data_IF_718023644759
#
_entry.id   IF_718023644759
#
_cell.length_a   1.000
_cell.length_b   1.000
_cell.length_c   1.000
_cell.angle_alpha   90.00
_cell.angle_beta   90.00
_cell.angle_gamma   90.00
#
_symmetry.space_group_name_H-M   'P 1'
#
loop_
_entity.id
_entity.type
_entity.pdbx_description
1 polymer ?
#
# COMPACT_ATOMS: atom_id res chain seq x y z
N UNK A 1 -50.80 -27.76 37.26
CA UNK A 1 -49.41 -28.88 36.89
C UNK A 1 -49.06 -28.31 35.74
N UNK A 2 -49.49 -27.20 35.13
CA UNK A 2 -49.27 -26.65 33.33
C UNK A 2 -47.83 -25.48 33.07
N UNK A 3 -48.12 -24.84 34.59
CA UNK A 3 -46.73 -24.01 34.86
C UNK A 3 -45.31 -24.10 34.86
N UNK A 4 -45.15 -25.47 35.87
CA UNK A 4 -43.87 -26.15 35.62
C UNK A 4 -43.24 -26.74 34.89
N UNK A 5 -43.94 -26.93 33.73
CA UNK A 5 -43.54 -27.71 32.41
C UNK A 5 -43.06 -26.60 31.23
N UNK A 6 -43.73 -25.40 31.53
CA UNK A 6 -43.24 -24.15 30.53
C UNK A 6 -42.08 -23.37 30.96
N UNK A 7 -41.88 -23.55 32.50
CA UNK A 7 -40.37 -22.98 32.62
C UNK A 7 -39.11 -24.12 32.51
N UNK A 8 -39.78 -25.08 32.25
CA UNK A 8 -38.74 -26.42 32.24
C UNK A 8 -38.27 -25.80 30.58
N UNK A 9 -38.90 -25.95 29.61
CA UNK A 9 -38.69 -25.81 28.00
C UNK A 9 -38.43 -24.52 27.79
N UNK A 10 -38.55 -23.64 28.48
CA UNK A 10 -37.80 -22.07 28.48
C UNK A 10 -36.29 -22.47 28.68
N UNK A 11 -36.02 -22.74 30.03
CA UNK A 11 -34.86 -23.17 30.46
C UNK A 11 -33.82 -24.05 29.57
N UNK A 12 -34.80 -25.00 28.95
CA UNK A 12 -33.54 -25.88 28.15
C UNK A 12 -33.82 -25.06 26.55
N UNK A 13 -34.54 -24.30 26.03
CA UNK A 13 -34.28 -23.43 24.91
C UNK A 13 -33.16 -22.29 25.21
N UNK A 14 -33.09 -21.52 26.36
CA UNK A 14 -31.88 -20.94 26.85
C UNK A 14 -30.84 -21.73 26.65
N UNK A 15 -30.72 -22.89 27.27
CA UNK A 15 -29.24 -23.78 27.36
C UNK A 15 -28.77 -23.97 26.04
N UNK A 16 -29.59 -24.36 25.05
CA UNK A 16 -29.52 -24.82 24.09
C UNK A 16 -29.18 -23.50 22.71
N UNK A 17 -29.89 -22.35 23.27
CA UNK A 17 -28.95 -21.02 22.61
C UNK A 17 -27.92 -20.87 22.64
N UNK A 18 -27.63 -21.17 24.24
CA UNK A 18 -26.40 -20.51 24.95
C UNK A 18 -24.89 -21.87 24.66
N UNK A 19 -25.51 -22.62 24.44
CA UNK A 19 -24.60 -23.95 23.52
C UNK A 19 -24.20 -23.54 22.21
N UNK A 20 -25.00 -22.98 21.26
CA UNK A 20 -25.08 -22.79 20.03
C UNK A 20 -23.93 -21.73 20.18
N UNK A 21 -24.36 -20.61 20.90
CA UNK A 21 -23.70 -18.99 20.56
C UNK A 21 -22.35 -19.69 21.25
N UNK A 22 -21.35 -20.56 21.69
CA UNK A 22 -20.40 -21.17 22.12
C UNK A 22 -20.02 -22.01 21.07
N UNK A 23 -20.44 -22.44 20.77
CA UNK A 23 -20.42 -23.35 19.35
C UNK A 23 -19.75 -22.38 18.19
N UNK A 24 -20.45 -20.97 18.08
CA UNK A 24 -20.10 -20.55 16.25
C UNK A 24 -19.31 -19.79 16.93
N UNK A 25 -18.87 -19.42 18.25
CA UNK A 25 -17.78 -18.74 18.97
C UNK A 25 -16.42 -19.29 19.24
N UNK A 26 -16.71 -20.89 19.48
CA UNK A 26 -15.32 -21.79 18.94
C UNK A 26 -15.16 -21.63 17.88
N UNK A 27 -16.59 -22.31 17.01
CA UNK A 27 -15.82 -22.14 15.05
C UNK A 27 -15.25 -21.21 14.61
N UNK A 28 -16.12 -19.77 15.09
CA UNK A 28 -14.86 -18.79 14.83
C UNK A 28 -13.39 -18.63 15.35
N UNK A 29 -13.44 -18.95 16.49
CA UNK A 29 -11.73 -18.98 17.09
C UNK A 29 -11.15 -20.30 16.45
N UNK A 30 -11.40 -21.07 15.98
CA UNK A 30 -11.36 -22.17 14.94
C UNK A 30 -10.54 -21.61 13.98
N UNK A 31 -11.72 -20.92 13.54
CA UNK A 31 -11.33 -19.98 11.46
C UNK A 31 -10.24 -19.28 11.65
N UNK A 32 -10.11 -18.28 13.16
CA UNK A 32 -9.52 -17.38 13.43
C UNK A 32 -7.90 -18.25 13.29
N UNK A 33 -7.59 -19.48 14.54
CA UNK A 33 -6.19 -20.02 14.70
C UNK A 33 -5.89 -20.17 13.58
N UNK A 34 -6.53 -21.18 12.49
CA UNK A 34 -6.18 -21.91 11.06
C UNK A 34 -5.32 -20.67 10.25
N UNK A 35 -6.37 -20.01 10.69
CA UNK A 35 -5.88 -18.64 9.89
C UNK A 35 -4.73 -17.94 9.82
N UNK A 36 -4.17 -17.77 11.39
CA UNK A 36 -2.92 -17.90 11.88
C UNK A 36 -1.96 -18.56 11.39
N UNK A 37 -2.23 -20.06 11.62
CA UNK A 37 -1.13 -20.95 11.25
C UNK A 37 -1.02 -21.20 9.86
N UNK A 38 -1.29 -20.72 8.95
CA UNK A 38 -1.07 -20.82 7.43
C UNK A 38 0.03 -19.70 6.73
N UNK A 39 0.23 -18.61 7.79
CA UNK A 39 1.18 -17.88 7.64
C UNK A 39 2.18 -18.03 8.52
N UNK A 40 3.61 -17.71 7.87
CA UNK A 40 4.37 -17.35 9.01
C UNK A 40 4.88 -16.09 9.60
N UNK A 41 4.69 -15.69 10.95
CA UNK A 41 4.68 -14.81 11.72
C UNK A 41 5.90 -13.48 11.07
N UNK A 42 5.70 -12.61 10.95
CA UNK A 42 7.01 -11.68 10.61
C UNK A 42 6.39 -10.40 10.80
N UNK A 43 7.23 -9.32 11.39
CA UNK A 43 6.96 -8.23 12.07
C UNK A 43 6.96 -7.27 11.73
N UNK A 44 7.41 -7.50 9.83
CA UNK A 44 7.53 -6.25 8.70
C UNK A 44 6.80 -7.08 7.41
N UNK A 45 5.68 -6.56 7.10
CA UNK A 45 4.56 -6.53 5.75
C UNK A 45 4.99 -6.08 4.49
N UNK A 46 5.73 -6.51 3.78
CA UNK A 46 5.72 -5.66 2.00
C UNK A 46 4.36 -6.00 1.58
N UNK A 47 4.33 -4.65 1.17
CA UNK A 47 2.88 -4.74 0.45
C UNK A 47 3.17 -3.80 -1.39
N UNK A 48 2.86 -4.66 -2.24
CA UNK A 48 2.99 -4.59 -3.90
C UNK A 48 1.79 -4.23 -4.20
N UNK A 49 1.69 -4.30 -5.54
CA UNK A 49 0.86 -4.35 -6.82
C UNK A 49 1.35 -4.48 -8.08
N UNK A 50 0.75 -4.95 -8.56
CA UNK A 50 1.20 -4.85 -10.36
C UNK A 50 0.17 -4.95 -11.03
N UNK A 51 -0.65 -4.19 -12.33
CA UNK A 51 -1.76 -4.62 -12.93
C UNK A 51 -0.86 -4.03 -14.48
N UNK A 52 -1.17 -5.02 -15.25
CA UNK A 52 -0.49 -4.57 -17.13
C UNK A 52 -1.37 -3.18 -17.76
N UNK A 53 -0.83 -2.12 -17.17
CA UNK A 53 -1.40 -0.86 -17.87
C UNK A 53 -0.32 -0.21 -18.72
N UNK A 54 -0.81 0.44 -20.09
CA UNK A 54 0.23 1.34 -20.66
C UNK A 54 0.88 2.45 -20.05
N UNK A 55 2.33 2.56 -19.91
CA UNK A 55 2.81 3.26 -18.87
C UNK A 55 4.15 3.45 -19.83
N UNK A 56 5.36 4.76 -19.14
CA UNK A 56 6.48 4.60 -19.53
C UNK A 56 7.15 3.41 -20.22
N UNK A 57 6.94 2.57 -19.08
CA UNK A 57 8.19 0.84 -19.68
C UNK A 57 7.22 -0.27 -20.44
N UNK A 58 8.19 -0.65 -20.86
CA UNK A 58 7.10 -2.12 -21.49
C UNK A 58 7.30 -2.97 -20.33
N UNK A 59 5.77 -4.16 -20.64
CA UNK A 59 5.29 -5.19 -19.66
C UNK A 59 6.49 -6.06 -19.44
N UNK A 60 7.25 -6.03 -20.35
CA UNK A 60 8.49 -7.01 -20.36
C UNK A 60 9.90 -6.74 -19.19
N UNK A 61 9.72 -4.81 -19.52
CA UNK A 61 10.58 -4.66 -18.11
C UNK A 61 10.07 -4.93 -16.87
N UNK A 62 8.97 -4.61 -17.08
CA UNK A 62 8.36 -4.90 -15.38
C UNK A 62 8.27 -6.35 -14.70
N UNK A 63 8.23 -7.33 -16.03
CA UNK A 63 8.41 -8.68 -15.98
C UNK A 63 9.96 -9.12 -15.14
N UNK A 64 10.95 -8.22 -15.98
CA UNK A 64 12.34 -8.35 -15.38
C UNK A 64 12.21 -8.04 -14.23
N UNK A 65 12.12 -6.41 -13.91
CA UNK A 65 12.35 -6.25 -12.53
C UNK A 65 11.23 -6.53 -11.16
N UNK A 66 9.83 -7.23 -11.65
CA UNK A 66 9.16 -7.89 -10.76
C UNK A 66 9.92 -9.16 -9.95
N UNK A 67 10.86 -10.33 -11.13
CA UNK A 67 11.25 -11.48 -11.00
C UNK A 67 12.37 -11.17 -9.64
N UNK A 68 13.01 -9.74 -9.78
CA UNK A 68 13.71 -9.51 -8.61
C UNK A 68 12.97 -9.42 -7.56
N UNK A 69 11.95 -8.34 -8.05
CA UNK A 69 11.30 -7.93 -6.56
C UNK A 69 10.88 -9.38 -5.34
N UNK A 70 10.10 -10.72 -5.94
CA UNK A 70 9.81 -11.56 -5.62
C UNK A 70 10.62 -12.46 -5.10
N UNK A 71 11.86 -11.86 -5.58
CA UNK A 71 13.11 -13.18 -4.88
C UNK A 71 13.31 -12.85 -3.27
N UNK A 72 12.55 -11.75 -2.77
CA UNK A 72 13.19 -11.17 -1.22
C UNK A 72 12.14 -12.12 -0.30
N UNK A 73 13.08 -12.13 0.73
CA UNK A 73 12.92 -13.12 1.38
C UNK A 73 12.01 -12.44 3.05
N UNK A 74 11.00 -11.98 2.31
CA UNK A 74 10.20 -11.01 3.93
C UNK A 74 8.62 -11.31 3.02
N UNK A 75 7.79 -11.22 4.35
CA UNK A 75 6.81 -11.41 4.07
C UNK A 75 5.82 -10.54 2.86
N UNK A 76 5.33 -10.85 2.01
CA UNK A 76 4.53 -9.97 1.24
C UNK A 76 3.03 -10.33 0.89
N UNK A 77 2.34 -9.27 0.75
CA UNK A 77 0.98 -9.01 0.53
C UNK A 77 0.98 -8.37 -1.14
N UNK A 78 0.74 -9.21 -1.74
CA UNK A 78 0.62 -8.61 -3.25
C UNK A 78 -0.54 -8.88 -3.99
N UNK A 79 -1.03 -7.53 -4.54
CA UNK A 79 -2.59 -7.29 -5.19
C UNK A 79 -2.05 -7.26 -7.06
N UNK A 80 -2.87 -8.27 -7.41
CA UNK A 80 -3.24 -8.23 -8.78
C UNK A 80 -4.47 -8.39 -9.19
N UNK A 81 -4.64 -8.39 -10.95
CA UNK A 81 -5.93 -8.84 -11.43
C UNK A 81 -5.78 -10.54 -11.48
N UNK A 82 -6.82 -10.85 -11.84
CA UNK A 82 -7.13 -12.44 -12.46
C UNK A 82 -6.21 -13.09 -13.52
N UNK A 83 -5.93 -12.24 -14.24
CA UNK A 83 -4.95 -12.56 -15.65
C UNK A 83 -4.09 -12.59 -15.31
N UNK A 84 -3.21 -11.77 -13.89
CA UNK A 84 -1.82 -12.13 -13.83
C UNK A 84 -1.33 -12.74 -12.61
N UNK A 85 -2.29 -13.16 -11.66
CA UNK A 85 -2.13 -13.60 -10.57
C UNK A 85 -1.47 -15.44 -10.73
N UNK A 86 -1.65 -15.63 -11.65
CA UNK A 86 -1.13 -17.25 -11.89
C UNK A 86 0.47 -17.22 -12.38
N UNK A 87 0.80 -15.94 -13.24
CA UNK A 87 2.21 -15.79 -13.60
C UNK A 87 3.18 -15.57 -11.99
N UNK A 88 2.67 -14.23 -11.25
CA UNK A 88 2.96 -13.81 -10.40
C UNK A 88 3.45 -15.00 -9.64
N UNK A 89 2.28 -15.98 -9.16
CA UNK A 89 2.66 -16.75 -7.80
C UNK A 89 3.52 -18.30 -8.63
N UNK A 90 3.84 -18.13 -9.79
CA UNK A 90 4.60 -18.67 -10.31
C UNK A 90 5.64 -18.87 -10.53
N UNK A 91 5.68 -17.19 -10.55
CA UNK A 91 7.32 -16.44 -10.27
C UNK A 91 7.83 -16.26 -9.01
N UNK A 92 7.41 -16.15 -8.15
CA UNK A 92 7.30 -16.40 -6.53
C UNK A 92 8.55 -17.68 -5.96
N UNK A 93 9.45 -17.46 -5.60
CA UNK A 93 9.91 -18.97 -5.48
C UNK A 93 9.27 -20.10 -4.03
N UNK A 94 9.12 -21.04 -4.57
CA UNK A 94 8.09 -21.98 -3.48
C UNK A 94 8.31 -21.79 -2.54
N UNK A 95 9.83 -22.19 -1.51
CA UNK A 95 10.08 -21.72 -0.63
C UNK A 95 9.17 -20.60 0.22
N UNK A 96 9.00 -19.86 -0.41
CA UNK A 96 8.59 -18.35 0.13
C UNK A 96 7.15 -17.87 -0.51
N UNK A 97 6.26 -19.39 -0.43
CA UNK A 97 4.74 -19.42 -0.18
C UNK A 97 4.29 -19.02 0.78
N UNK A 98 4.82 -19.58 1.74
CA UNK A 98 4.25 -19.29 3.01
C UNK A 98 4.45 -17.83 3.94
N UNK A 99 5.08 -16.93 2.94
CA UNK A 99 5.80 -15.62 3.16
C UNK A 99 4.66 -14.70 2.34
N UNK A 100 3.73 -15.67 1.41
CA UNK A 100 3.13 -14.58 0.32
C UNK A 100 1.60 -14.77 1.00
N UNK A 101 0.98 -13.56 0.52
CA UNK A 101 -0.59 -13.22 0.17
C UNK A 101 -0.88 -13.02 -1.31
N UNK A 102 -1.68 -13.43 -1.97
CA UNK A 102 -1.97 -13.04 -3.58
C UNK A 102 -3.51 -12.80 -3.33
N UNK A 103 -3.67 -11.19 -3.65
CA UNK A 103 -5.41 -10.82 -3.58
C UNK A 103 -5.75 -10.26 -5.30
N UNK A 104 -7.08 -11.13 -5.46
CA UNK A 104 -6.92 -10.99 -6.70
C UNK A 104 -7.80 -9.81 -6.57
N UNK A 105 -8.06 -8.59 -7.24
CA UNK A 105 -8.72 -7.39 -6.95
C UNK A 105 -8.75 -6.62 -8.42
N UNK A 106 -10.14 -6.38 -9.30
CA UNK A 106 -9.65 -5.84 -10.59
C UNK A 106 -9.99 -4.05 -10.60
N UNK A 107 -9.70 -3.65 -11.57
CA UNK A 107 -9.69 -2.09 -11.32
C UNK A 107 -10.89 -1.46 -10.95
N UNK A 108 -11.60 -2.10 -11.86
CA UNK A 108 -13.25 -1.38 -11.34
C UNK A 108 -13.66 -1.85 -10.10
N UNK A 109 -13.02 -2.78 -8.94
CA UNK A 109 -13.21 -2.46 -7.89
C UNK A 109 -12.48 -1.86 -6.41
N UNK A 110 -11.34 -1.11 -6.92
CA UNK A 110 -10.92 -0.03 -6.31
C UNK A 110 -11.61 0.85 -6.11
N UNK A 111 -11.20 1.16 -4.67
CA UNK A 111 -12.08 2.25 -3.98
C UNK A 111 -11.50 3.87 -4.87
N UNK A 112 -10.67 4.14 -5.65
CA UNK A 112 -10.17 5.06 -6.32
C UNK A 112 -10.79 5.38 -7.36
N UNK A 113 -11.55 4.01 -8.00
CA UNK A 113 -12.06 3.74 -9.02
C UNK A 113 -14.07 4.07 -9.28
N UNK A 114 -14.20 3.08 -8.09
CA UNK A 114 -15.65 3.48 -7.16
C UNK A 114 -16.01 4.91 -7.02
N UNK A 115 -15.11 5.71 -6.49
CA UNK A 115 -15.53 6.58 -5.87
C UNK A 115 -14.68 7.90 -6.65
N UNK A 116 -13.85 7.63 -7.77
CA UNK A 116 -13.47 8.91 -8.45
C UNK A 116 -12.77 8.73 -9.50
N UNK A 117 -13.30 8.18 -10.26
CA UNK A 117 -13.03 7.80 -11.85
C UNK A 117 -13.26 8.88 -12.45
N UNK A 118 -14.43 9.85 -12.36
CA UNK A 118 -14.50 11.07 -12.89
C UNK A 118 -13.79 12.31 -12.43
N UNK A 119 -13.53 12.30 -11.72
CA UNK A 119 -12.48 12.75 -11.08
C UNK A 119 -10.89 12.91 -11.93
N UNK A 120 -10.75 11.73 -11.91
CA UNK A 120 -9.30 11.20 -12.46
C UNK A 120 -9.54 11.17 -14.28
N UNK A 121 -10.81 11.21 -14.90
CA UNK A 121 -10.76 11.59 -16.02
C UNK A 121 -10.43 13.32 -16.46
N UNK A 122 -11.47 14.04 -15.32
CA UNK A 122 -11.14 15.45 -15.71
C UNK A 122 -9.76 15.62 -15.77
N UNK A 123 -9.05 15.10 -14.42
CA UNK A 123 -7.26 15.04 -14.33
C UNK A 123 -6.84 14.86 -15.44
N UNK A 124 -7.09 13.61 -16.08
CA UNK A 124 -5.97 13.30 -17.45
C UNK A 124 -6.32 14.41 -18.42
N UNK A 125 -6.98 14.87 -18.69
CA UNK A 125 -7.47 15.97 -19.82
C UNK A 125 -6.52 18.03 -19.24
N UNK A 126 -5.80 17.42 -18.36
CA UNK A 126 -4.99 18.59 -17.77
C UNK A 126 -3.49 18.75 -17.65
N UNK A 127 -3.16 16.54 -17.92
CA UNK A 127 -1.91 16.12 -17.98
C UNK A 127 -1.13 16.69 -18.78
N UNK A 128 -0.27 17.53 -18.17
CA UNK A 128 1.16 17.36 -19.35
C UNK A 128 1.78 16.48 -20.06
N UNK A 129 1.75 15.08 -19.41
CA UNK A 129 2.30 13.64 -19.24
C UNK A 129 1.39 12.79 -20.24
N UNK A 130 -0.10 13.19 -20.75
CA UNK A 130 -0.84 12.43 -21.00
C UNK A 130 -1.14 11.49 -22.20
N UNK A 131 0.51 11.66 -22.81
CA UNK A 131 0.79 11.15 -24.12
C UNK A 131 1.10 9.20 -24.07
N UNK A 132 1.68 9.40 -22.37
CA UNK A 132 2.21 8.20 -21.86
C UNK A 132 1.46 7.82 -20.67
N UNK A 133 0.80 8.85 -19.86
CA UNK A 133 0.14 7.88 -18.95
C UNK A 133 -1.54 7.99 -18.79
N UNK A 134 -2.01 7.15 -18.15
CA UNK A 134 -3.52 6.76 -18.41
C UNK A 134 -4.11 6.78 -17.16
N UNK A 135 -5.51 7.01 -17.09
CA UNK A 135 -6.83 7.28 -15.77
C UNK A 135 -6.66 5.38 -15.49
N UNK A 136 -6.60 4.56 -15.93
CA UNK A 136 -6.01 3.30 -15.00
C UNK A 136 -4.94 3.62 -14.07
N UNK A 137 -3.44 4.15 -14.80
CA UNK A 137 -2.63 4.22 -14.04
C UNK A 137 -2.59 5.01 -12.77
N UNK A 138 -3.35 6.07 -13.09
CA UNK A 138 -3.85 6.88 -11.66
C UNK A 138 -4.54 6.24 -10.94
N UNK A 139 -5.96 5.25 -11.53
CA UNK A 139 -6.19 4.49 -10.21
C UNK A 139 -5.32 3.51 -9.51
N UNK A 140 -4.61 2.78 -10.28
CA UNK A 140 -3.28 2.08 -9.58
C UNK A 140 -2.49 2.65 -8.61
N UNK A 141 -1.86 4.14 -8.87
CA UNK A 141 -1.28 5.03 -7.85
C UNK A 141 -2.48 5.65 -6.65
N UNK A 142 -3.05 6.31 -6.65
CA UNK A 142 -4.36 5.88 -5.78
C UNK A 142 -4.58 5.07 -4.71
N UNK A 143 -4.76 3.94 -5.61
CA UNK A 143 -5.28 2.66 -4.86
C UNK A 143 -4.13 2.36 -3.58
N UNK A 144 -2.81 2.67 -4.05
CA UNK A 144 -1.91 2.13 -3.23
C UNK A 144 -2.57 2.07 -1.41
N UNK A 145 -2.43 3.04 -1.32
CA UNK A 145 -3.01 3.78 0.03
C UNK A 145 -4.04 2.51 0.65
N UNK A 146 -5.17 2.24 -0.17
CA UNK A 146 -6.31 1.20 -0.14
C UNK A 146 -5.71 -0.44 0.52
N UNK A 147 -4.54 -0.43 -0.58
CA UNK A 147 -3.76 -1.61 -0.49
C UNK A 147 -3.03 -2.03 0.67
N UNK A 148 -2.44 -0.77 1.39
CA UNK A 148 -1.64 -0.52 2.41
C UNK A 148 -2.68 -0.93 4.14
N UNK A 149 -3.59 -0.27 3.35
CA UNK A 149 -5.13 -0.24 4.72
C UNK A 149 -5.36 -1.51 4.67
N UNK A 150 -5.75 -2.45 3.54
CA UNK A 150 -6.44 -3.69 3.37
C UNK A 150 -5.56 -4.81 4.18
N UNK A 151 -3.95 -4.38 3.97
CA UNK A 151 -2.98 -5.66 4.64
C UNK A 151 -2.86 -5.12 5.70
N UNK A 152 -3.17 -3.83 6.29
CA UNK A 152 -2.76 -3.74 7.80
C UNK A 152 -4.03 -4.24 8.74
N UNK A 153 -5.39 -4.37 7.76
CA UNK A 153 -6.49 -4.60 8.52
C UNK A 153 -6.80 -6.16 8.42
N UNK A 154 -6.25 -6.97 7.26
CA UNK A 154 -6.06 -8.52 7.90
C UNK A 154 -5.26 -8.56 8.51
N UNK A 155 -3.69 -8.10 8.81
CA UNK A 155 -2.72 -8.18 9.05
C UNK A 155 -2.42 -9.96 9.19
N UNK A 156 -2.42 -10.80 7.62
CA UNK A 156 -1.96 -11.91 8.02
C UNK A 156 -0.62 -12.94 8.40
N UNK A 157 0.33 -11.89 8.34
CA UNK A 157 1.48 -12.32 9.52
C UNK A 157 1.94 -11.25 10.93
N UNK A 158 1.26 -11.16 10.99
CA UNK A 158 1.16 -10.33 12.50
C UNK A 158 1.95 -9.47 12.55
N UNK A 159 2.04 -8.50 11.62
CA UNK A 159 3.26 -7.57 11.66
C UNK A 159 2.95 -6.24 12.36
N UNK A 160 4.06 -5.52 12.70
CA UNK A 160 3.70 -4.16 13.11
C UNK A 160 4.25 -3.19 12.42
N UNK A 161 4.62 -3.08 11.18
CA UNK A 161 5.44 -2.38 10.54
C UNK A 161 4.73 -2.76 8.93
N UNK A 162 4.73 -1.55 8.25
CA UNK A 162 4.26 -1.97 7.07
C UNK A 162 5.25 -1.03 6.01
N UNK A 163 5.34 -1.40 4.47
CA UNK A 163 6.16 -0.75 3.60
C UNK A 163 5.51 -1.22 2.16
N UNK A 164 4.61 -0.20 1.70
CA UNK A 164 4.52 -0.13 0.18
C UNK A 164 5.56 -0.11 -0.48
N UNK A 165 5.97 -0.97 -1.51
CA UNK A 165 7.20 -0.99 -2.57
C UNK A 165 6.60 -1.36 -4.04
N UNK A 166 6.82 -0.27 -4.66
CA UNK A 166 6.61 -0.89 -6.10
C UNK A 166 7.22 -2.10 -6.71
N UNK A 167 6.64 -2.79 -7.46
CA UNK A 167 6.99 -4.24 -7.75
C UNK A 167 8.01 -3.97 -8.79
N UNK A 168 8.43 -2.74 -9.48
CA UNK A 168 9.18 -2.52 -10.72
C UNK A 168 10.42 -1.74 -9.31
N UNK A 169 10.71 -1.96 -8.40
CA UNK A 169 11.47 -1.29 -7.32
C UNK A 169 12.86 -1.81 -7.90
N UNK A 170 12.98 -2.96 -8.55
CA UNK A 170 14.09 -3.62 -8.76
C UNK A 170 14.70 -4.04 -9.86
N UNK A 171 15.35 -2.79 -10.37
CA UNK A 171 15.50 -2.61 -11.77
C UNK A 171 17.21 -3.36 -12.02
N UNK A 172 17.99 -3.38 -11.29
CA UNK A 172 19.34 -4.01 -11.53
C UNK A 172 19.48 -4.98 -12.22
N UNK A 173 20.10 -5.27 -12.22
CA UNK A 173 20.63 -6.84 -12.16
C UNK A 173 20.66 -7.78 -11.32
N UNK A 174 20.39 -9.47 -11.11
CA UNK A 174 20.04 -9.90 -9.73
C UNK A 174 21.16 -9.97 -8.74
N UNK A 175 22.33 -9.76 -9.55
CA UNK A 175 23.98 -9.61 -8.60
C UNK A 175 23.71 -9.05 -8.28
N UNK A 176 23.20 -7.62 -8.62
CA UNK A 176 23.63 -6.53 -7.53
C UNK A 176 22.62 -5.93 -6.76
N UNK A 177 22.19 -6.90 -6.88
CA UNK A 177 20.44 -6.58 -5.71
C UNK A 177 20.70 -8.05 -4.64
N UNK A 178 21.91 -9.27 -4.84
CA UNK A 178 21.82 -10.30 -4.11
C UNK A 178 21.50 -9.80 -2.43
N UNK A 179 22.51 -8.96 -2.05
CA UNK A 179 23.20 -8.27 -0.72
C UNK A 179 21.22 -8.22 -0.08
N UNK A 180 20.73 -7.56 -0.59
CA UNK A 180 18.99 -6.94 -0.31
C UNK A 180 18.00 -8.15 -0.03
N UNK A 181 18.32 -9.17 -0.92
CA UNK A 181 17.52 -10.56 -0.54
C UNK A 181 16.92 -10.68 0.46
N UNK A 182 17.71 -11.09 1.46
CA UNK A 182 17.30 -11.89 3.24
C UNK A 182 17.01 -10.85 3.72
N UNK A 183 17.52 -9.44 4.14
CA UNK A 183 17.55 -8.50 5.31
C UNK A 183 16.77 -7.12 4.70
N UNK A 184 16.75 -7.06 3.78
CA UNK A 184 16.02 -5.62 3.34
C UNK A 184 14.34 -5.87 3.26
N UNK A 185 13.39 -4.83 3.15
CA UNK A 185 13.98 -3.28 4.30
C UNK A 185 14.72 -4.80 5.43
N UNK A 186 15.19 -3.41 6.50
CA UNK A 186 15.06 -3.80 7.94
C UNK A 186 14.50 -3.26 8.94
N UNK A 187 13.99 -4.27 9.40
CA UNK A 187 12.95 -4.43 10.80
C UNK A 187 13.50 -3.23 11.86
N UNK A 188 14.37 -3.17 12.29
CA UNK A 188 15.39 -1.89 12.93
C UNK A 188 15.16 -0.46 12.82
N UNK A 189 14.93 -0.44 11.55
CA UNK A 189 15.05 1.04 10.85
C UNK A 189 13.26 1.50 11.02
N UNK A 190 12.37 0.54 10.95
CA UNK A 190 10.92 0.91 11.56
C UNK A 190 11.10 1.19 12.98
N UNK A 191 11.64 0.47 13.68
CA UNK A 191 11.19 0.57 15.16
C UNK A 191 12.30 2.05 15.78
N UNK A 192 13.42 2.43 14.71
CA UNK A 192 13.83 3.14 15.30
C UNK A 192 13.42 4.83 15.29
N UNK A 193 12.68 4.68 13.90
CA UNK A 193 11.70 5.61 13.68
C UNK A 193 10.41 5.00 13.41
N UNK A 194 9.41 5.81 14.03
CA UNK A 194 8.16 5.29 14.23
C UNK A 194 7.60 6.37 12.95
N UNK A 195 7.94 7.40 12.45
CA UNK A 195 7.29 8.12 11.38
C UNK A 195 7.67 6.80 9.76
N UNK A 196 6.59 7.67 9.21
CA UNK A 196 6.36 7.01 7.54
C UNK A 196 8.01 7.49 6.85
N UNK A 197 8.97 6.65 6.46
CA UNK A 197 10.07 6.86 5.74
C UNK A 197 9.56 7.11 4.20
N UNK A 198 9.87 8.29 3.55
CA UNK A 198 9.69 8.91 2.43
C UNK A 198 10.68 9.09 1.70
N UNK A 199 11.35 9.02 0.32
CA UNK A 199 12.39 9.38 -0.42
C UNK A 199 11.61 10.83 -0.62
N UNK A 200 12.74 11.99 -0.52
CA UNK A 200 12.21 13.46 -0.84
C UNK A 200 13.38 13.33 -2.20
N UNK A 201 13.16 13.58 -3.16
CA UNK A 201 14.00 13.53 -3.96
C UNK A 201 14.68 15.22 -4.91
N UNK A 202 14.29 16.20 -4.41
CA UNK A 202 14.81 17.51 -4.42
C UNK A 202 14.59 18.29 -3.36
N UNK A 203 15.58 18.94 -2.99
CA UNK A 203 15.43 20.34 -2.27
C UNK A 203 14.35 21.03 -1.98
N UNK A 204 13.38 21.28 -1.17
CA UNK A 204 12.31 22.23 -1.20
C UNK A 204 12.88 23.35 -0.27
N UNK A 205 12.87 25.28 -0.33
CA UNK A 205 13.23 26.02 0.25
C UNK A 205 11.36 26.27 1.52
N UNK A 206 11.40 26.72 2.70
CA UNK A 206 10.50 26.72 3.81
C UNK A 206 9.43 27.83 2.53
N UNK A 207 9.79 28.46 1.88
CA UNK A 207 9.03 29.25 0.68
C UNK A 207 8.11 28.39 0.14
N UNK A 208 9.16 27.65 -0.79
CA UNK A 208 8.50 26.54 -1.79
C UNK A 208 7.67 25.77 -0.83
N UNK A 209 7.55 25.21 0.00
CA UNK A 209 6.67 24.41 1.09
C UNK A 209 5.54 24.99 1.29
N UNK A 210 5.45 26.22 1.84
CA UNK A 210 3.78 27.32 1.91
C UNK A 210 3.31 27.22 0.78
N UNK A 211 4.06 27.99 -0.29
CA UNK A 211 3.27 27.79 -1.17
C UNK A 211 2.48 26.29 -1.89
N UNK A 212 3.13 25.54 -1.74
CA UNK A 212 2.46 24.46 -2.20
C UNK A 212 1.32 24.10 -0.73
N UNK A 213 1.70 24.40 0.33
CA UNK A 213 0.48 24.05 1.32
C UNK A 213 -0.47 25.15 1.28
N UNK A 214 -0.37 26.41 0.76
CA UNK A 214 -1.72 27.43 0.45
C UNK A 214 -2.07 27.35 -0.46
N UNK A 215 -1.59 26.05 -1.86
CA UNK A 215 -2.10 25.85 -3.03
C UNK A 215 -2.09 27.09 -4.22
N UNK A 216 -0.85 27.66 -4.00
CA UNK A 216 -0.21 28.25 -4.86
C UNK A 216 -0.37 27.73 -6.20
N UNK A 217 -0.79 27.97 -7.50
CA UNK A 217 -1.40 27.78 -9.16
C UNK A 217 0.07 27.06 -9.42
N UNK A 218 1.04 28.37 -9.66
CA UNK A 218 2.10 27.87 -10.16
C UNK A 218 3.04 26.68 -9.30
N UNK A 219 3.07 26.68 -8.13
CA UNK A 219 3.91 25.61 -7.57
C UNK A 219 3.42 24.10 -7.71
N UNK A 220 2.05 24.70 -7.87
CA UNK A 220 1.14 22.92 -8.10
C UNK A 220 1.74 22.65 -9.67
N UNK A 221 1.60 23.23 -10.68
CA UNK A 221 1.90 23.01 -12.03
C UNK A 221 3.30 22.66 -12.16
N UNK A 222 4.09 23.40 -11.34
CA UNK A 222 5.42 22.68 -11.18
C UNK A 222 5.38 21.36 -10.25
N UNK A 223 4.55 20.64 -9.47
CA UNK A 223 5.08 19.89 -9.06
C UNK A 223 4.12 18.86 -10.19
N UNK A 224 3.72 18.65 -11.02
CA UNK A 224 3.28 17.81 -12.18
C UNK A 224 4.69 17.78 -12.89
N UNK A 225 5.19 18.44 -12.95
CA UNK A 225 6.72 18.46 -13.87
C UNK A 225 7.91 17.54 -13.87
N UNK A 226 7.80 17.37 -12.24
CA UNK A 226 8.78 17.15 -11.20
C UNK A 226 9.10 15.84 -10.04
N UNK A 227 9.54 14.98 -10.16
CA UNK A 227 9.27 14.10 -9.18
C UNK A 227 10.00 14.38 -8.01
N UNK A 228 8.76 15.04 -6.69
CA UNK A 228 9.44 15.68 -5.56
C UNK A 228 9.49 15.15 -4.27
N UNK A 229 8.51 13.85 -4.16
CA UNK A 229 8.22 12.73 -3.13
C UNK A 229 8.10 11.57 -3.66
N UNK A 230 9.16 11.00 -3.55
CA UNK A 230 9.04 9.36 -4.32
C UNK A 230 8.06 8.34 -4.03
N UNK A 231 6.99 7.97 -4.97
CA UNK A 231 6.22 7.75 -4.10
C UNK A 231 5.70 5.82 -4.42
N UNK A 232 7.14 5.55 -5.14
CA UNK A 232 7.96 3.48 -5.06
C UNK A 232 8.18 3.02 -4.13
N UNK A 233 8.38 3.83 -2.44
CA UNK A 233 8.34 2.84 -1.72
C UNK A 233 8.10 3.99 -0.09
N UNK A 234 7.48 3.55 0.36
CA UNK A 234 7.02 4.45 1.75
C UNK A 234 6.09 2.89 2.69
N UNK A 235 6.89 3.48 3.72
CA UNK A 235 6.07 3.12 5.25
C UNK A 235 6.69 3.14 6.51
N UNK A 236 6.00 2.58 7.47
CA UNK A 236 6.75 2.34 8.75
C UNK A 236 5.57 1.58 9.76
N UNK A 237 5.20 2.08 11.19
CA UNK A 237 4.53 1.48 11.90
C UNK A 237 3.01 1.29 11.32
N UNK A 238 2.32 1.05 12.12
CA UNK A 238 0.71 0.52 11.68
C UNK A 238 0.08 2.14 11.85
N UNK A 239 0.25 2.95 12.87
CA UNK A 239 -0.44 3.67 13.99
C UNK A 239 -0.18 5.18 12.30
N UNK A 240 1.07 5.29 12.09
CA UNK A 240 1.35 6.05 11.03
C UNK A 240 1.27 5.90 9.63
N UNK A 241 1.28 4.81 9.60
CA UNK A 241 0.39 4.35 7.95
C UNK A 241 -0.98 4.73 7.72
N UNK A 242 -1.93 4.29 9.29
CA UNK A 242 -3.16 4.88 8.94
C UNK A 242 -3.39 6.18 9.24
N UNK A 243 -2.65 6.96 9.65
CA UNK A 243 -2.75 8.45 9.99
C UNK A 243 -2.54 8.66 8.49
N UNK A 244 -1.83 8.74 7.47
CA UNK A 244 -0.99 9.10 6.20
C UNK A 244 -2.48 8.44 5.46
N UNK A 245 -2.97 7.34 5.61
CA UNK A 245 -3.99 7.05 4.34
C UNK A 245 -4.89 7.53 4.96
N UNK A 246 -5.10 8.73 5.80
CA UNK A 246 -6.70 9.16 6.05
C UNK A 246 -6.04 10.91 5.29
N UNK A 247 -4.81 10.94 5.60
CA UNK A 247 -4.67 12.67 5.62
C UNK A 247 -4.61 12.32 3.93
N UNK A 248 -4.00 10.99 3.47
CA UNK A 248 -4.66 11.53 1.59
C UNK A 248 -5.80 11.01 1.02
N UNK A 249 -6.14 10.59 1.54
CA UNK A 249 -8.14 11.16 0.85
C UNK A 249 -8.63 11.98 1.61
N UNK A 250 -8.57 13.07 2.61
CA UNK A 250 -8.73 14.37 2.92
C UNK A 250 -7.98 14.82 2.11
N UNK A 251 -7.39 15.28 1.34
CA UNK A 251 -6.18 15.54 0.51
C UNK A 251 -6.56 15.36 -1.04
N UNK A 252 -6.94 14.37 -0.81
CA UNK A 252 -7.43 14.08 -2.60
C UNK A 252 -9.11 15.04 -2.69
N UNK A 253 -9.39 14.78 -1.76
CA UNK A 253 -11.29 15.47 -1.97
C UNK A 253 -10.41 16.88 -1.65
N UNK A 254 -9.55 17.48 -0.82
CA UNK A 254 -9.63 18.84 -1.36
C UNK A 254 -8.81 19.47 -2.62
N UNK A 255 -7.74 18.67 -3.09
CA UNK A 255 -7.43 18.42 -4.71
C UNK A 255 -8.13 18.93 -5.67
N UNK A 256 -9.37 18.16 -5.30
CA UNK A 256 -10.43 18.11 -6.26
C UNK A 256 -11.34 18.89 -5.92
N UNK A 257 -11.65 19.46 -4.84
CA UNK A 257 -12.65 20.89 -4.96
C UNK A 257 -11.65 21.98 -4.79
N UNK A 258 -10.35 21.88 -5.05
CA UNK A 258 -9.64 23.37 -5.23
C UNK A 258 -9.40 23.44 -7.31
N UNK A 259 -10.05 22.02 -7.44
CA UNK A 259 -9.34 21.64 -9.49
C UNK A 259 -8.37 21.34 -9.72
N UNK A 260 -7.22 21.09 -8.61
CA UNK A 260 -5.89 20.70 -8.78
C UNK A 260 -5.23 19.20 -9.34
N UNK A 261 -4.04 19.14 -10.22
CA UNK A 261 -4.27 17.88 -10.73
C UNK A 261 -3.79 17.16 -9.44
N UNK A 262 -4.69 15.44 -10.19
CA UNK A 262 -4.95 14.36 -8.73
C UNK A 262 -4.18 13.21 -9.33
N UNK A 263 -3.56 13.10 -10.65
CA UNK A 263 -3.23 11.98 -11.51
C UNK A 263 -2.10 11.33 -10.83
N UNK A 264 -1.39 11.94 -10.31
CA UNK A 264 0.19 11.89 -9.75
C UNK A 264 -0.04 11.60 -8.28
N UNK A 265 -0.14 10.42 -7.52
CA UNK A 265 -0.20 10.12 -5.87
C UNK A 265 0.85 11.02 -5.38
N UNK A 266 2.40 11.55 -5.90
CA UNK A 266 3.31 12.11 -5.54
C UNK A 266 3.27 13.29 -4.97
N UNK A 267 1.99 14.07 -6.31
CA UNK A 267 2.28 15.56 -5.82
C UNK A 267 1.34 15.51 -4.53
N UNK A 268 0.03 14.58 -4.44
CA UNK A 268 -0.57 14.72 -3.03
C UNK A 268 0.10 14.26 -2.10
N UNK A 269 1.35 13.24 -2.18
CA UNK A 269 2.01 12.75 -1.10
C UNK A 269 3.16 14.27 -0.31
N UNK A 270 3.78 14.64 -1.59
CA UNK A 270 4.63 16.12 -1.20
C UNK A 270 3.27 16.84 -0.63
N UNK A 271 2.36 17.39 -0.66
CA UNK A 271 1.28 18.38 0.07
C UNK A 271 1.27 17.66 1.54
N UNK A 272 1.40 16.41 1.72
CA UNK A 272 0.64 15.78 2.87
C UNK A 272 2.07 15.68 3.89
N UNK A 273 3.48 15.45 3.21
CA UNK A 273 4.53 15.56 3.84
C UNK A 273 5.12 16.65 4.62
N UNK A 274 4.42 18.01 3.54
CA UNK A 274 4.88 19.13 3.98
C UNK A 274 3.99 20.06 5.15
N UNK A 275 2.58 19.30 5.03
CA UNK A 275 1.46 19.68 6.18
C UNK A 275 1.26 19.01 6.83
N UNK A 276 2.06 17.77 7.17
CA UNK A 276 2.46 17.16 8.30
C UNK A 276 3.37 16.35 8.96
N UNK A 277 4.26 17.04 8.73
CA UNK A 277 6.33 16.87 8.38
C UNK A 277 6.31 15.69 10.04
N UNK A 278 5.13 15.88 11.11
CA UNK A 278 5.34 15.05 12.00
C UNK A 278 5.30 13.68 11.90
N UNK A 279 4.74 13.44 11.20
CA UNK A 279 4.28 11.74 10.72
C UNK A 279 5.33 11.32 9.80
N UNK A 280 6.48 12.04 8.61
CA UNK A 280 7.23 11.79 7.91
C UNK A 280 8.95 11.77 8.22
N UNK A 281 9.40 10.81 7.88
CA UNK A 281 10.73 10.78 8.11
C UNK A 281 11.29 10.78 6.14
N UNK A 282 11.62 12.16 5.78
CA UNK A 282 12.01 12.52 4.61
C UNK A 282 13.52 12.21 4.12
N UNK A 283 13.96 11.42 3.68
CA UNK A 283 14.97 10.75 3.24
C UNK A 283 15.30 11.82 1.94
N UNK A 284 16.58 13.31 1.79
CA UNK A 284 16.86 13.40 0.72
C UNK A 284 17.36 12.68 0.07
N UNK A 285 17.44 12.81 -1.41
CA UNK A 285 17.75 11.42 -2.21
C UNK A 285 18.37 12.42 -3.28
N UNK A 286 19.35 12.08 -4.27
CA UNK A 286 19.77 12.99 -5.22
C UNK A 286 19.58 11.84 -6.27
N UNK A 287 19.12 11.23 -6.88
CA UNK A 287 18.58 10.40 -8.09
C UNK A 287 19.19 9.34 -7.78
N UNK A 288 19.32 8.53 -6.82
CA UNK A 288 20.14 7.54 -7.22
C UNK A 288 19.16 6.54 -5.80
N UNK A 289 18.34 5.56 -6.68
CA UNK A 289 17.33 4.49 -6.00
C UNK A 289 18.12 3.84 -4.55
N UNK A 290 19.35 3.86 -5.10
CA UNK A 290 20.12 2.88 -3.79
C UNK A 290 20.25 3.12 -2.73
N UNK A 291 20.15 4.70 -2.30
CA UNK A 291 20.16 5.51 -1.10
C UNK A 291 19.46 4.81 -0.31
N UNK A 292 18.24 4.87 -1.30
CA UNK A 292 17.06 4.67 0.02
C UNK A 292 17.36 3.13 0.13
N UNK A 293 17.65 2.29 -0.35
CA UNK A 293 18.05 0.68 -0.40
C UNK A 293 18.61 0.84 1.10
N UNK A 294 20.30 1.50 0.78
CA UNK A 294 20.90 1.36 1.79
C UNK A 294 20.44 1.90 3.10
N UNK A 295 19.73 3.38 3.27
CA UNK A 295 19.45 3.85 4.71
C UNK A 295 18.34 2.36 4.96
N UNK A 296 18.22 1.82 4.62
CA UNK A 296 16.43 0.52 4.64
C UNK A 296 17.57 -0.42 5.07
N UNK A 297 19.14 -0.96 4.93
CA UNK A 297 20.02 -1.36 5.48
C UNK A 297 19.49 -1.83 7.21
#
# INVERSE_FOLDING_TARGET
MNYINLSKNVLKRKKSYFLLFLFIFYVYYLIIINNNTKYQQDDLTIVSAYYRIKSKHLPEDYLKWIKNFVMLNKSIVFFTNKEFMPTFKKLRPKELHHKTVFIVKEIEDFYSYKNFYKEFNKSFEIDIENSYQTVPLYLVWSEKLMFLKKAISENYFNSKCFYWIDAGHFREDIKDIQKYLNNWPSLNKCYQDKRILMAQVKYFSEEEKKKIINFDNEAHIKLQKDINVAANLFGGQVENCLKFINYYYESLLLFIKKKIFIGKDQNIYTYIAFSHPEIFNLVLYNNNYTLLRIYLS
#
